data_IF_748822190196
#
_entry.id   IF_748822190196
#
_cell.length_a   1.000
_cell.length_b   1.000
_cell.length_c   1.000
_cell.angle_alpha   90.00
_cell.angle_beta   90.00
_cell.angle_gamma   90.00
#
_symmetry.space_group_name_H-M   'P 1'
#
loop_
_entity.id
_entity.type
_entity.pdbx_description
1 polymer ?
#
# COMPACT_ATOMS: atom_id res chain seq x y z
N UNK A 1 62.72 -1.51 -16.20
CA UNK A 1 61.11 0.05 -16.33
C UNK A 1 60.08 -0.71 -16.31
N UNK A 2 59.99 -0.30 -14.18
CA UNK A 2 58.14 -1.43 -13.90
C UNK A 2 58.32 -0.03 -12.80
N UNK A 3 56.98 0.62 -13.58
CA UNK A 3 56.43 1.65 -12.31
C UNK A 3 55.38 1.11 -11.55
N UNK A 4 55.51 1.06 -10.20
CA UNK A 4 54.46 0.68 -8.99
C UNK A 4 53.15 1.26 -8.94
N UNK A 5 52.13 0.87 -9.40
CA UNK A 5 51.16 0.88 -8.75
C UNK A 5 50.68 1.74 -7.79
N UNK A 6 49.66 2.89 -8.13
CA UNK A 6 48.92 3.82 -6.85
C UNK A 6 48.02 3.21 -5.72
N UNK A 7 48.94 3.60 -4.68
CA UNK A 7 48.20 3.07 -3.34
C UNK A 7 46.96 3.59 -3.31
N UNK A 8 46.10 3.01 -3.14
CA UNK A 8 44.15 3.19 -2.79
C UNK A 8 44.17 3.91 -1.25
N UNK A 9 43.71 4.82 -1.77
CA UNK A 9 42.97 5.90 -0.62
C UNK A 9 42.09 4.73 0.49
N UNK A 10 43.09 4.71 1.54
CA UNK A 10 42.41 3.88 2.19
C UNK A 10 41.42 5.08 3.37
N UNK A 11 40.13 4.05 3.19
CA UNK A 11 38.39 5.02 3.86
C UNK A 11 39.22 5.06 5.45
N UNK A 12 39.31 6.12 6.03
CA UNK A 12 39.13 7.25 7.27
C UNK A 12 37.55 6.21 7.50
N UNK A 13 37.91 5.03 9.02
CA UNK A 13 36.69 5.04 9.89
C UNK A 13 37.42 5.16 10.89
N UNK A 14 36.30 6.84 11.06
CA UNK A 14 36.18 6.91 12.48
C UNK A 14 37.51 7.68 13.27
N UNK A 15 36.96 9.19 14.02
CA UNK A 15 37.99 9.98 14.91
C UNK A 15 38.18 9.10 15.98
N UNK A 16 39.31 8.41 16.19
CA UNK A 16 39.88 8.28 17.38
C UNK A 16 39.97 9.36 17.93
N UNK A 17 39.26 9.41 19.42
CA UNK A 17 39.73 10.24 20.38
C UNK A 17 40.85 10.93 20.36
N UNK A 18 41.13 12.07 20.12
CA UNK A 18 42.95 12.16 20.00
C UNK A 18 43.28 12.33 21.23
N UNK A 19 44.50 11.81 21.62
CA UNK A 19 45.22 11.53 22.54
C UNK A 19 45.11 12.48 23.77
N UNK A 20 45.41 12.24 24.70
CA UNK A 20 45.07 13.32 26.34
C UNK A 20 46.30 14.03 26.04
N UNK A 21 47.32 13.98 25.69
CA UNK A 21 48.71 14.07 25.33
C UNK A 21 48.26 15.49 24.06
N UNK A 22 47.55 15.25 23.12
CA UNK A 22 47.31 16.42 22.01
C UNK A 22 46.28 17.76 22.73
N UNK A 23 45.52 17.06 23.56
CA UNK A 23 44.48 17.64 24.32
C UNK A 23 45.12 19.08 24.94
N UNK A 24 45.95 18.29 25.88
CA UNK A 24 46.64 19.19 26.69
C UNK A 24 47.32 20.02 25.88
N UNK A 25 47.58 19.86 25.24
CA UNK A 25 48.68 20.58 23.86
C UNK A 25 47.89 21.60 23.39
N UNK A 26 46.58 21.07 22.77
CA UNK A 26 45.87 22.64 22.29
C UNK A 26 44.99 23.36 23.24
N UNK A 27 44.62 23.06 24.16
CA UNK A 27 44.47 23.72 26.08
C UNK A 27 45.60 24.94 25.74
N UNK A 28 46.84 24.54 25.61
CA UNK A 28 47.77 25.35 26.28
C UNK A 28 48.45 26.35 25.13
N UNK A 29 48.16 26.03 23.92
CA UNK A 29 47.65 26.67 22.88
C UNK A 29 46.68 27.90 22.54
N UNK A 30 45.75 27.30 22.95
CA UNK A 30 44.71 27.94 23.16
C UNK A 30 44.59 29.54 24.30
N UNK A 31 44.91 27.91 25.56
CA UNK A 31 45.36 29.85 26.59
C UNK A 31 46.32 30.55 26.36
N UNK A 32 48.06 30.23 25.17
CA UNK A 32 48.06 31.76 24.68
C UNK A 32 47.79 32.28 23.57
N UNK A 33 47.03 31.71 22.58
CA UNK A 33 45.76 32.39 21.91
C UNK A 33 45.00 33.73 22.52
N UNK A 34 44.56 33.25 23.45
CA UNK A 34 43.96 33.84 24.50
C UNK A 34 44.32 35.28 24.91
N UNK A 35 45.47 34.58 25.60
CA UNK A 35 46.12 35.89 25.98
C UNK A 35 46.68 37.08 24.59
N UNK A 36 46.46 36.75 23.74
CA UNK A 36 47.07 37.82 22.70
C UNK A 36 46.10 38.00 21.29
N UNK A 37 44.88 37.89 22.35
CA UNK A 37 43.13 38.01 21.46
C UNK A 37 43.46 37.55 20.18
N UNK A 38 43.85 36.32 20.33
CA UNK A 38 43.48 35.59 18.83
C UNK A 38 42.12 34.72 19.20
N UNK A 39 41.65 34.28 19.77
CA UNK A 39 40.76 33.00 20.70
C UNK A 39 40.06 32.97 18.90
N UNK A 40 39.28 33.90 18.30
CA UNK A 40 38.39 33.87 17.31
C UNK A 40 38.53 33.28 16.12
N UNK A 41 40.04 33.62 15.97
CA UNK A 41 40.61 32.85 14.39
C UNK A 41 41.03 31.53 14.96
N UNK A 42 41.69 31.31 16.06
CA UNK A 42 41.85 29.82 16.46
C UNK A 42 40.43 28.92 16.39
N UNK A 43 39.23 29.41 17.10
CA UNK A 43 38.04 28.98 17.01
C UNK A 43 37.00 28.59 15.56
N UNK A 44 37.86 29.47 14.41
CA UNK A 44 37.23 29.36 12.97
C UNK A 44 38.24 27.86 12.12
N UNK A 45 39.75 28.04 12.89
CA UNK A 45 40.44 27.14 12.48
C UNK A 45 40.16 25.55 12.80
N UNK A 46 40.18 25.45 14.06
CA UNK A 46 39.55 24.61 15.21
C UNK A 46 38.43 23.55 14.32
N UNK A 47 36.66 24.90 13.96
CA UNK A 47 35.72 24.17 13.96
C UNK A 47 35.69 23.79 12.12
N UNK A 48 36.93 24.65 11.39
CA UNK A 48 36.67 23.82 9.69
C UNK A 48 37.41 22.51 9.81
N UNK A 49 38.57 22.57 10.38
CA UNK A 49 39.16 21.41 10.58
C UNK A 49 38.53 20.13 11.20
N UNK A 50 37.65 20.63 12.39
CA UNK A 50 37.27 19.47 12.99
C UNK A 50 35.77 19.21 12.19
N UNK A 51 34.97 20.30 11.36
CA UNK A 51 34.28 19.60 10.69
C UNK A 51 33.83 19.11 9.23
N UNK A 52 35.56 19.40 8.94
CA UNK A 52 35.82 18.77 7.12
C UNK A 52 35.85 16.94 7.79
N UNK A 53 36.73 16.83 9.05
CA UNK A 53 37.07 15.38 9.49
C UNK A 53 35.68 14.54 9.46
N UNK A 54 34.90 15.34 10.06
CA UNK A 54 33.77 14.64 10.53
C UNK A 54 32.68 14.48 8.73
N UNK A 55 32.59 15.58 8.27
CA UNK A 55 31.99 15.51 6.85
C UNK A 55 32.83 14.16 5.87
N UNK A 56 34.00 14.17 6.09
CA UNK A 56 35.42 13.36 5.71
C UNK A 56 34.38 11.56 5.60
N UNK A 57 34.11 11.90 6.63
CA UNK A 57 33.63 10.06 7.18
C UNK A 57 32.35 9.87 7.11
N UNK A 58 31.60 11.20 6.95
CA UNK A 58 29.49 10.85 6.54
C UNK A 58 29.81 10.58 4.93
N UNK A 59 30.86 11.06 4.45
CA UNK A 59 30.88 11.07 2.88
C UNK A 59 31.29 9.82 2.42
N UNK A 60 31.82 8.87 3.03
CA UNK A 60 32.08 7.26 3.18
C UNK A 60 30.39 6.72 3.62
N UNK A 61 29.73 7.50 3.26
CA UNK A 61 28.26 6.55 3.53
C UNK A 61 27.39 6.87 2.41
N UNK A 62 28.04 7.12 1.53
CA UNK A 62 26.79 7.44 0.22
C UNK A 62 25.95 7.81 0.41
N UNK A 63 25.88 9.12 0.81
CA UNK A 63 24.61 10.03 1.41
C UNK A 63 23.95 11.05 0.45
N UNK A 64 24.35 10.09 -0.97
CA UNK A 64 23.60 11.61 -2.49
C UNK A 64 21.61 10.83 -2.44
N UNK A 65 21.14 9.95 -1.75
CA UNK A 65 20.25 10.21 -1.21
C UNK A 65 19.54 11.53 -0.64
N UNK A 66 20.01 12.05 0.46
CA UNK A 66 20.01 13.08 0.79
C UNK A 66 19.49 14.23 0.34
N UNK A 67 19.94 14.10 -0.96
CA UNK A 67 19.66 15.69 -1.99
C UNK A 67 18.35 15.41 -2.95
N UNK A 68 17.77 14.76 -2.58
CA UNK A 68 16.26 13.91 -3.35
C UNK A 68 15.33 15.15 -3.45
N UNK A 69 15.27 15.42 -4.63
CA UNK A 69 14.00 16.48 -4.87
C UNK A 69 12.58 16.18 -4.31
N UNK A 70 11.67 16.95 -4.21
CA UNK A 70 10.05 16.11 -4.12
C UNK A 70 9.80 15.61 -4.74
N UNK A 71 9.96 16.14 -5.56
CA UNK A 71 9.74 15.45 -6.92
C UNK A 71 10.63 13.87 -7.89
N UNK A 72 11.09 14.05 -7.37
CA UNK A 72 11.84 12.76 -7.72
C UNK A 72 11.38 11.88 -6.35
N UNK A 73 11.08 12.17 -5.31
CA UNK A 73 10.45 11.81 -4.07
C UNK A 73 9.63 10.74 -4.31
N UNK A 74 8.48 11.79 -5.14
CA UNK A 74 7.20 10.82 -5.71
C UNK A 74 7.24 9.91 -6.78
N UNK A 75 8.12 10.07 -7.54
CA UNK A 75 8.14 8.88 -8.49
C UNK A 75 9.38 7.84 -8.04
N UNK A 76 9.84 8.09 -7.23
CA UNK A 76 10.68 6.70 -7.04
C UNK A 76 9.69 5.75 -6.11
N UNK A 77 10.22 4.50 -6.51
CA UNK A 77 9.40 3.65 -5.76
C UNK A 77 10.21 2.96 -4.65
N UNK A 78 12.06 2.99 -4.43
CA UNK A 78 12.74 2.55 -3.69
C UNK A 78 12.59 3.06 -2.55
N UNK A 79 12.13 3.85 -1.85
CA UNK A 79 12.19 5.06 -1.16
C UNK A 79 12.20 4.59 0.41
N UNK A 80 11.24 3.00 0.75
CA UNK A 80 11.65 2.10 1.77
C UNK A 80 12.93 1.89 1.86
N UNK A 81 13.81 1.78 0.91
CA UNK A 81 15.07 1.96 1.16
C UNK A 81 16.11 2.78 1.46
N UNK A 82 15.52 3.99 1.27
CA UNK A 82 16.30 4.85 1.18
C UNK A 82 16.21 5.81 3.14
N UNK A 83 14.90 5.06 3.46
CA UNK A 83 14.41 5.99 4.72
C UNK A 83 14.68 4.92 6.53
N UNK A 84 15.15 3.59 5.87
CA UNK A 84 15.83 2.73 6.33
C UNK A 84 17.45 3.01 6.58
N UNK A 85 17.75 3.49 5.55
CA UNK A 85 19.40 3.71 5.19
C UNK A 85 19.16 4.95 6.10
N UNK A 86 18.91 6.57 6.23
CA UNK A 86 18.65 7.21 6.79
C UNK A 86 18.80 7.28 8.31
N UNK A 87 17.59 6.34 8.73
CA UNK A 87 17.46 6.06 10.25
C UNK A 87 18.71 5.31 10.66
N UNK A 88 19.79 4.39 9.87
CA UNK A 88 20.97 4.46 10.38
C UNK A 88 21.68 5.02 10.45
N UNK A 89 21.98 5.84 9.33
CA UNK A 89 23.13 7.13 8.98
C UNK A 89 22.81 8.20 10.10
N UNK A 90 21.57 8.32 10.13
CA UNK A 90 20.84 9.10 11.08
C UNK A 90 21.65 8.88 12.78
N UNK A 91 21.60 7.41 13.08
CA UNK A 91 22.37 7.19 14.21
C UNK A 91 23.51 7.39 14.37
N UNK A 92 24.29 6.72 13.25
CA UNK A 92 25.52 6.53 13.32
C UNK A 92 26.23 8.28 13.72
N UNK A 93 26.18 8.84 12.73
CA UNK A 93 26.35 10.35 12.53
C UNK A 93 26.33 11.06 13.98
N UNK A 94 25.12 10.86 14.79
CA UNK A 94 24.84 11.18 16.25
C UNK A 94 25.49 10.90 17.30
N UNK A 95 25.46 9.18 17.49
CA UNK A 95 25.94 8.80 18.58
C UNK A 95 27.81 8.19 18.51
N UNK A 96 28.27 8.61 17.19
CA UNK A 96 29.40 7.81 17.17
C UNK A 96 30.34 9.28 16.47
N UNK A 97 29.91 10.50 15.26
CA UNK A 97 30.15 11.49 15.36
C UNK A 97 30.34 12.56 16.17
N UNK A 98 29.18 12.80 16.03
CA UNK A 98 28.89 14.25 17.13
C UNK A 98 29.07 14.35 18.16
N UNK A 99 28.76 13.15 18.85
CA UNK A 99 29.29 12.36 20.14
C UNK A 99 30.75 12.27 20.27
N UNK A 100 31.30 12.44 19.59
CA UNK A 100 33.30 12.43 19.28
C UNK A 100 33.40 13.96 19.70
N UNK A 101 32.64 14.28 19.12
CA UNK A 101 32.74 16.28 18.71
C UNK A 101 32.47 16.71 19.76
N UNK A 102 31.31 16.49 20.30
CA UNK A 102 30.66 17.04 21.12
C UNK A 102 31.77 16.94 22.87
N UNK A 103 32.14 15.80 23.30
CA UNK A 103 32.97 15.73 24.39
C UNK A 103 34.51 16.34 23.96
N UNK A 104 34.92 15.85 22.82
CA UNK A 104 36.14 17.07 22.25
C UNK A 104 36.51 18.32 22.29
N UNK A 105 35.07 18.84 22.11
CA UNK A 105 34.87 20.89 21.99
C UNK A 105 34.78 20.91 23.48
N UNK A 106 34.47 20.06 24.69
CA UNK A 106 34.15 20.70 26.03
C UNK A 106 35.44 20.40 26.41
N UNK A 107 36.43 19.40 25.97
CA UNK A 107 37.75 18.64 26.70
C UNK A 107 38.93 19.78 26.16
N UNK A 108 38.63 20.37 25.11
CA UNK A 108 39.66 21.46 23.85
C UNK A 108 39.35 22.66 24.84
N UNK A 109 38.13 22.95 25.00
CA UNK A 109 37.64 24.60 25.98
C UNK A 109 37.13 24.63 27.18
N UNK A 110 37.37 23.75 27.58
CA UNK A 110 36.81 23.58 29.41
C UNK A 110 37.68 24.55 29.95
N UNK A 111 38.42 25.17 29.99
CA UNK A 111 39.55 26.79 30.43
C UNK A 111 39.02 27.72 29.92
N UNK A 112 38.08 27.77 28.93
CA UNK A 112 38.05 29.48 28.02
C UNK A 112 36.58 29.85 28.52
N UNK A 113 35.49 28.80 29.02
CA UNK A 113 33.64 29.06 29.00
C UNK A 113 33.04 28.24 28.06
N UNK A 114 32.13 28.02 29.28
CA UNK A 114 30.66 27.20 28.86
C UNK A 114 30.13 27.28 27.27
N UNK A 115 30.56 29.03 27.43
CA UNK A 115 29.75 29.28 25.90
C UNK A 115 30.17 29.11 24.70
N UNK A 116 31.75 28.90 24.69
CA UNK A 116 32.57 28.91 23.91
C UNK A 116 32.34 27.71 23.28
N UNK A 117 32.84 26.49 24.00
CA UNK A 117 32.93 25.19 23.47
C UNK A 117 31.47 25.06 22.76
N UNK A 118 30.59 25.15 23.15
CA UNK A 118 28.92 24.91 22.95
C UNK A 118 28.76 25.60 21.64
N UNK A 119 29.49 27.10 21.29
CA UNK A 119 29.11 27.31 19.94
C UNK A 119 29.96 26.75 19.22
N UNK A 120 31.29 26.24 19.46
CA UNK A 120 32.47 25.77 18.38
C UNK A 120 31.25 24.39 17.97
N UNK A 121 30.49 23.40 18.90
CA UNK A 121 30.04 22.48 18.66
C UNK A 121 28.76 22.22 17.66
N UNK A 122 28.20 23.47 17.94
CA UNK A 122 27.09 24.06 17.32
C UNK A 122 27.56 24.01 15.89
N UNK A 123 28.59 25.01 15.85
CA UNK A 123 28.84 25.15 14.01
C UNK A 123 29.26 24.20 13.57
N UNK A 124 30.02 23.03 14.02
CA UNK A 124 31.07 21.91 14.04
C UNK A 124 29.80 20.70 13.14
N UNK A 125 28.58 21.01 14.50
CA UNK A 125 27.51 19.52 14.06
C UNK A 125 26.80 20.24 12.75
N UNK A 126 26.50 22.16 12.41
CA UNK A 126 25.74 22.12 11.73
C UNK A 126 26.33 22.14 10.38
N UNK A 127 28.19 22.34 10.25
CA UNK A 127 29.11 22.40 9.05
C UNK A 127 29.49 20.96 8.70
N UNK A 128 28.40 20.00 9.44
CA UNK A 128 29.24 18.49 9.37
C UNK A 128 27.84 17.23 8.58
N UNK A 129 26.90 17.90 8.22
CA UNK A 129 25.85 17.69 7.66
C UNK A 129 24.71 17.69 8.63
N UNK A 130 24.67 17.40 9.66
CA UNK A 130 22.88 16.92 10.72
C UNK A 130 22.07 17.63 10.23
N UNK A 131 22.15 19.26 9.20
CA UNK A 131 20.84 19.88 8.52
C UNK A 131 20.60 19.30 7.65
N UNK A 132 21.80 18.08 6.58
CA UNK A 132 20.91 17.63 5.25
C UNK A 132 20.25 16.41 5.53
N UNK A 133 20.42 15.80 6.96
CA UNK A 133 19.27 15.09 7.51
C UNK A 133 18.16 14.83 8.01
N UNK A 134 18.20 16.27 8.58
CA UNK A 134 17.05 16.81 9.22
C UNK A 134 16.28 17.62 7.87
N UNK A 135 16.84 18.18 7.28
CA UNK A 135 16.12 18.21 5.46
C UNK A 135 15.41 17.56 4.72
N UNK A 136 15.86 16.29 4.57
CA UNK A 136 15.98 15.19 3.75
C UNK A 136 14.52 14.73 4.88
N UNK A 137 14.09 14.58 6.02
CA UNK A 137 13.26 13.82 6.57
C UNK A 137 11.96 15.16 6.35
N UNK A 138 12.20 16.71 6.39
CA UNK A 138 11.19 17.42 5.94
C UNK A 138 11.01 17.17 4.57
N UNK A 139 11.20 17.02 3.57
CA UNK A 139 11.07 16.68 2.41
C UNK A 139 10.47 15.64 2.20
N UNK A 140 10.47 14.99 3.13
CA UNK A 140 9.52 13.75 3.36
C UNK A 140 8.11 13.93 3.70
N UNK A 141 7.82 15.11 4.80
CA UNK A 141 6.96 15.74 5.21
C UNK A 141 6.03 16.12 4.27
N UNK A 142 6.52 16.90 3.22
CA UNK A 142 6.23 17.76 2.28
C UNK A 142 6.07 17.01 1.01
N UNK A 143 6.40 15.53 0.71
CA UNK A 143 5.49 15.00 -0.53
C UNK A 143 4.23 14.81 -0.30
N UNK A 144 4.13 14.17 -1.99
CA UNK A 144 2.32 13.65 -1.90
C UNK A 144 1.80 12.96 -0.67
N UNK A 145 0.69 13.39 0.07
CA UNK A 145 -0.13 12.55 0.80
C UNK A 145 -0.61 11.24 0.42
N UNK A 146 -0.02 10.21 0.85
CA UNK A 146 -0.71 8.64 0.21
C UNK A 146 -0.55 7.85 1.62
N UNK A 147 -1.35 6.74 1.40
CA UNK A 147 -1.50 5.87 2.60
C UNK A 147 0.02 5.35 2.87
N UNK A 148 1.06 5.03 1.70
CA UNK A 148 2.17 4.79 2.16
C UNK A 148 3.48 5.90 2.43
N UNK A 149 2.84 6.78 2.59
CA UNK A 149 3.61 8.33 3.04
C UNK A 149 2.99 7.94 4.94
N UNK A 150 2.33 7.38 4.95
CA UNK A 150 1.77 7.59 6.45
C UNK A 150 2.88 6.77 7.50
N UNK A 151 3.44 5.20 6.50
CA UNK A 151 4.01 4.35 7.22
C UNK A 151 5.88 5.31 6.65
N UNK A 152 6.06 5.33 5.73
CA UNK A 152 7.21 6.63 6.32
C UNK A 152 7.67 7.22 7.09
N UNK A 153 6.56 7.99 7.63
CA UNK A 153 6.71 9.22 8.36
C UNK A 153 6.42 8.30 9.59
N UNK A 154 6.01 7.02 10.12
CA UNK A 154 5.99 6.53 11.58
C UNK A 154 7.39 5.79 10.90
N UNK A 155 8.18 5.55 10.41
CA UNK A 155 9.58 4.80 10.10
C UNK A 155 10.78 6.46 10.61
N UNK A 156 10.34 7.03 10.40
CA UNK A 156 11.05 8.78 10.72
C UNK A 156 10.57 8.90 12.01
N UNK A 157 9.80 8.77 12.30
CA UNK A 157 9.66 9.17 13.64
C UNK A 157 10.06 8.27 14.80
N UNK A 158 9.79 6.69 14.34
CA UNK A 158 10.72 5.80 15.44
C UNK A 158 12.32 6.10 15.10
N UNK A 159 12.71 6.71 14.16
CA UNK A 159 14.34 6.46 14.61
C UNK A 159 14.50 7.90 15.16
N UNK A 160 13.74 9.19 15.04
CA UNK A 160 13.55 10.44 15.57
C UNK A 160 13.67 9.76 17.12
N UNK A 161 12.48 9.28 17.71
CA UNK A 161 11.96 8.99 19.02
C UNK A 161 13.20 8.24 19.66
N UNK A 162 13.83 6.93 19.20
CA UNK A 162 14.97 6.65 19.58
C UNK A 162 16.17 7.12 19.70
N UNK A 163 16.45 8.17 18.81
CA UNK A 163 17.78 9.46 19.13
C UNK A 163 17.29 10.73 19.75
N UNK A 164 16.35 10.68 20.60
CA UNK A 164 15.64 11.83 21.46
C UNK A 164 16.37 12.13 22.40
N UNK A 165 16.65 11.52 23.27
CA UNK A 165 17.71 11.47 24.44
C UNK A 165 18.96 12.37 23.99
N UNK A 166 19.92 11.69 23.09
CA UNK A 166 20.87 12.19 22.30
C UNK A 166 21.03 13.20 21.73
N UNK A 167 19.64 13.43 20.78
CA UNK A 167 19.06 15.22 20.65
C UNK A 167 19.17 16.04 21.56
N UNK A 168 18.66 15.63 23.28
CA UNK A 168 18.33 16.79 23.90
C UNK A 168 19.42 16.80 24.09
N UNK A 169 20.68 16.10 24.45
CA UNK A 169 21.98 16.22 25.20
C UNK A 169 22.58 16.91 24.06
N UNK A 170 23.21 16.53 23.26
CA UNK A 170 23.89 17.06 22.48
C UNK A 170 23.29 18.81 21.96
N UNK A 171 21.98 18.40 21.50
CA UNK A 171 21.94 19.87 20.97
C UNK A 171 21.18 20.80 21.76
N UNK A 172 20.85 20.56 22.95
CA UNK A 172 20.13 21.53 24.27
C UNK A 172 20.87 22.92 24.45
N UNK A 173 21.69 22.91 24.13
CA UNK A 173 22.46 24.25 24.25
C UNK A 173 21.49 25.68 23.26
N UNK A 174 21.59 26.64 24.24
CA UNK A 174 21.25 27.69 23.08
C UNK A 174 21.98 28.29 22.02
N UNK A 175 23.30 27.82 21.76
CA UNK A 175 24.06 27.79 20.70
C UNK A 175 23.48 26.63 19.48
N UNK A 176 22.86 25.88 19.62
CA UNK A 176 22.04 24.84 18.61
C UNK A 176 21.05 25.01 18.16
N UNK A 177 20.39 26.36 18.78
CA UNK A 177 19.46 26.98 18.07
C UNK A 177 18.59 26.58 17.08
N UNK A 178 19.17 27.08 15.88
CA UNK A 178 18.68 26.51 14.36
C UNK A 178 18.75 25.15 14.31
N UNK A 179 19.35 24.09 14.60
CA UNK A 179 19.13 22.42 14.24
C UNK A 179 17.78 21.95 15.68
N UNK A 180 17.92 23.13 16.66
CA UNK A 180 16.74 22.61 17.56
C UNK A 180 15.35 22.88 16.96
N UNK A 181 15.31 24.28 16.34
CA UNK A 181 13.93 24.76 15.62
C UNK A 181 13.88 23.27 14.54
N UNK A 182 15.00 23.25 13.89
CA UNK A 182 14.75 22.44 12.44
C UNK A 182 13.94 20.58 12.89
N UNK A 183 14.70 20.47 14.15
CA UNK A 183 14.60 19.15 14.65
C UNK A 183 12.70 19.14 15.14
N UNK A 184 12.51 20.60 15.88
CA UNK A 184 11.04 20.50 16.26
C UNK A 184 10.15 20.33 14.86
N UNK A 185 10.35 21.37 13.93
CA UNK A 185 9.98 21.46 12.87
C UNK A 185 9.60 20.33 12.20
N UNK A 186 10.07 19.45 11.68
CA UNK A 186 10.83 18.44 11.23
C UNK A 186 9.46 16.96 12.03
N UNK A 187 9.75 16.92 13.83
CA UNK A 187 8.91 16.47 14.93
C UNK A 187 7.40 16.61 14.34
N UNK A 188 7.21 18.21 14.58
CA UNK A 188 5.75 18.65 14.28
C UNK A 188 5.00 18.11 13.01
N UNK A 189 6.13 18.12 11.25
CA UNK A 189 5.80 18.04 10.27
C UNK A 189 5.44 16.44 10.37
N UNK A 190 6.03 15.71 10.82
CA UNK A 190 5.86 13.84 10.72
C UNK A 190 4.42 13.64 11.44
N UNK A 191 4.68 14.29 12.91
CA UNK A 191 2.94 13.82 13.20
C UNK A 191 1.82 14.66 12.91
N UNK A 192 1.96 15.88 12.58
CA UNK A 192 0.79 15.93 11.62
C UNK A 192 0.76 15.80 10.86
N UNK A 193 1.63 15.17 9.59
CA UNK A 193 1.26 14.62 8.15
C UNK A 193 0.67 13.24 8.35
N UNK A 194 1.47 12.12 9.51
CA UNK A 194 1.32 11.06 9.91
C UNK A 194 -0.93 10.77 10.37
N UNK A 195 -0.84 12.19 11.60
CA UNK A 195 -2.03 11.99 11.93
C UNK A 195 -3.35 12.26 10.54
N UNK A 196 -2.32 13.29 9.87
CA UNK A 196 -3.79 14.20 8.72
C UNK A 196 -4.11 12.79 7.74
N UNK A 197 -3.28 11.98 7.30
CA UNK A 197 -3.05 10.84 6.61
C UNK A 197 -4.02 9.49 7.72
N UNK A 198 -3.91 9.72 8.84
CA UNK A 198 -4.33 8.40 9.06
C UNK A 198 -6.06 8.93 9.24
N UNK A 199 -6.18 9.94 9.77
CA UNK A 199 -7.89 10.38 9.73
C UNK A 199 -8.36 10.45 8.36
N UNK A 200 -7.72 10.82 7.24
CA UNK A 200 -8.56 11.37 5.79
C UNK A 200 -8.78 9.83 5.48
N UNK A 201 -8.14 8.88 5.42
CA UNK A 201 -8.00 7.65 4.86
C UNK A 201 -9.13 7.08 5.26
N UNK A 202 -10.59 7.10 6.26
CA UNK A 202 -11.85 6.47 6.19
C UNK A 202 -12.59 7.42 4.84
N UNK A 203 -12.59 8.83 4.57
CA UNK A 203 -12.65 9.55 3.81
C UNK A 203 -12.55 9.00 2.35
N UNK A 204 -11.37 9.01 2.57
CA UNK A 204 -10.55 8.64 1.00
C UNK A 204 -11.77 7.03 0.60
N UNK A 205 -11.53 6.26 1.39
CA UNK A 205 -12.14 4.72 1.30
C UNK A 205 -13.44 5.33 1.07
N UNK A 206 -14.37 5.86 1.74
CA UNK A 206 -15.45 6.01 1.23
C UNK A 206 -15.95 7.13 -0.22
N UNK A 207 -14.93 7.53 -0.71
CA UNK A 207 -14.91 8.33 -1.92
C UNK A 207 -14.75 7.29 -3.43
N UNK A 208 -14.08 6.06 -3.18
CA UNK A 208 -14.23 4.99 -4.09
C UNK A 208 -15.04 4.43 -4.12
N UNK A 209 -16.26 4.85 -3.30
CA UNK A 209 -17.55 4.18 -3.86
C UNK A 209 -18.02 4.47 -5.02
N UNK A 210 -18.07 5.49 -5.70
CA UNK A 210 -18.35 6.71 -7.08
C UNK A 210 -17.70 5.53 -7.69
N UNK A 211 -16.55 4.73 -8.13
CA UNK A 211 -16.33 4.20 -8.87
C UNK A 211 -16.19 2.90 -9.07
N UNK A 212 -16.63 2.42 -10.64
CA UNK A 212 -17.83 1.41 -11.07
C UNK A 212 -16.98 -0.05 -10.70
N UNK A 213 -17.98 -0.94 -10.27
CA UNK A 213 -16.78 -2.10 -10.04
C UNK A 213 -16.29 -3.01 -11.51
N UNK A 214 -15.14 -3.93 -10.64
CA UNK A 214 -15.05 -4.41 -11.58
C UNK A 214 -15.59 -5.47 -12.54
N UNK A 215 -16.00 -4.89 -14.28
CA UNK A 215 -16.70 -5.51 -14.91
C UNK A 215 -16.46 -7.13 -14.87
N UNK A 216 -15.38 -7.56 -14.65
CA UNK A 216 -15.01 -9.47 -14.63
C UNK A 216 -15.27 -10.05 -13.64
N UNK A 217 -16.00 -9.12 -12.50
CA UNK A 217 -16.32 -9.77 -10.84
C UNK A 217 -15.41 -9.83 -9.79
N UNK A 218 -14.35 -9.47 -10.50
CA UNK A 218 -13.09 -9.83 -9.38
C UNK A 218 -13.20 -9.25 -8.35
N UNK A 219 -12.27 -9.34 -7.24
CA UNK A 219 -12.48 -8.17 -6.30
C UNK A 219 -11.44 -6.92 -6.40
N UNK A 220 -12.12 -5.60 -5.99
CA UNK A 220 -11.82 -4.77 -6.53
C UNK A 220 -10.23 -4.11 -5.67
N UNK A 221 -9.43 -3.92 -6.27
CA UNK A 221 -7.84 -3.53 -5.43
C UNK A 221 -7.55 -3.14 -4.16
N UNK A 222 -8.68 -1.47 -4.07
CA UNK A 222 -8.94 -1.35 -2.72
C UNK A 222 -9.07 -2.34 -1.31
N UNK A 223 -10.16 -3.21 -1.72
CA UNK A 223 -10.21 -4.11 -0.73
C UNK A 223 -9.29 -4.66 -0.17
N UNK A 224 -8.37 -5.76 -1.48
CA UNK A 224 -7.19 -6.29 -0.58
C UNK A 224 -6.23 -5.20 -0.32
N UNK A 225 -5.93 -4.30 -0.50
CA UNK A 225 -4.97 -2.86 -0.18
C UNK A 225 -5.10 -2.43 1.33
N UNK A 226 -6.32 -1.91 1.50
CA UNK A 226 -6.82 -1.81 3.04
C UNK A 226 -7.21 -3.08 4.08
N UNK A 227 -7.32 -4.00 3.33
CA UNK A 227 -7.52 -5.25 4.66
C UNK A 227 -5.74 -5.44 4.66
N UNK A 228 -4.79 -5.53 3.72
CA UNK A 228 -3.77 -5.55 4.31
C UNK A 228 -2.95 -4.10 5.10
N UNK A 229 -3.40 -3.05 4.40
CA UNK A 229 -2.95 -1.92 5.05
C UNK A 229 -3.30 -1.73 6.66
N UNK A 230 -4.33 -1.61 6.86
CA UNK A 230 -5.12 -1.88 8.16
C UNK A 230 -4.15 -3.21 8.98
N UNK A 231 -4.20 -4.15 8.53
CA UNK A 231 -3.28 -5.52 9.03
C UNK A 231 -1.70 -4.64 9.39
N UNK A 232 -1.31 -4.23 8.59
CA UNK A 232 0.44 -3.37 8.33
C UNK A 232 0.50 -2.77 9.73
N UNK A 233 -0.46 -1.54 9.96
CA UNK A 233 -1.07 -0.81 11.17
C UNK A 233 -1.13 -1.25 12.14
N UNK A 234 -2.37 -2.22 12.39
CA UNK A 234 -2.65 -3.22 13.58
C UNK A 234 -1.50 -4.08 13.92
N UNK A 235 -0.11 -4.05 13.18
CA UNK A 235 0.98 -5.07 13.60
C UNK A 235 1.77 -4.79 14.82
N UNK A 236 2.47 -5.20 15.05
CA UNK A 236 3.63 -4.90 16.48
C UNK A 236 4.51 -3.92 16.50
N UNK A 237 4.82 -2.97 14.82
CA UNK A 237 5.95 -2.44 14.81
C UNK A 237 4.94 -1.11 14.63
N UNK A 238 3.79 -0.89 13.95
CA UNK A 238 3.43 0.07 13.56
C UNK A 238 2.47 0.40 14.40
N UNK A 239 1.78 -0.26 14.76
CA UNK A 239 0.55 0.22 15.79
C UNK A 239 1.43 1.16 17.56
N UNK A 240 2.14 0.45 17.89
CA UNK A 240 2.69 1.33 19.16
C UNK A 240 3.10 2.82 18.69
N UNK A 241 4.05 2.98 17.37
CA UNK A 241 4.14 3.92 16.93
C UNK A 241 3.32 5.11 16.86
N UNK A 242 2.33 4.90 15.81
CA UNK A 242 1.48 5.34 15.31
C UNK A 242 0.33 5.56 16.60
N UNK A 243 0.22 4.72 17.77
CA UNK A 243 -0.08 5.20 18.67
C UNK A 243 0.25 6.18 19.52
N UNK A 244 1.39 6.25 19.78
CA UNK A 244 2.36 7.89 20.47
C UNK A 244 2.10 8.89 19.49
N UNK A 245 1.94 8.60 17.85
CA UNK A 245 2.05 9.49 17.46
C UNK A 245 0.65 10.22 17.32
N UNK A 246 -0.53 9.53 17.28
CA UNK A 246 -1.83 10.02 17.98
C UNK A 246 -1.93 10.58 19.58
N UNK A 247 -1.24 10.06 20.04
CA UNK A 247 -1.32 10.65 21.98
C UNK A 247 -0.72 12.23 21.28
N UNK A 248 0.50 11.97 20.63
CA UNK A 248 1.06 13.94 20.95
C UNK A 248 0.38 15.02 20.03
N UNK A 249 -0.01 14.13 19.13
CA UNK A 249 -1.03 15.16 18.17
C UNK A 249 -2.23 15.35 19.03
N UNK A 250 -2.85 14.67 19.29
CA UNK A 250 -4.09 15.39 20.05
C UNK A 250 -3.70 15.63 21.45
N UNK A 251 -2.42 15.80 21.94
CA UNK A 251 -2.17 16.46 23.23
C UNK A 251 -1.47 18.09 22.90
N UNK A 252 -1.44 18.09 21.50
CA UNK A 252 -1.08 19.43 20.93
C UNK A 252 -2.31 19.82 20.41
N UNK A 253 -3.61 19.69 20.53
CA UNK A 253 -4.74 20.33 20.84
C UNK A 253 -5.78 20.38 22.02
N UNK A 254 -4.91 19.64 22.77
CA UNK A 254 -5.62 19.33 24.19
C UNK A 254 -6.53 18.59 24.27
N UNK A 255 -6.75 17.22 23.69
CA UNK A 255 -7.56 16.52 23.30
C UNK A 255 -7.03 15.31 24.21
N UNK A 256 -7.89 14.26 24.98
CA UNK A 256 -7.53 13.32 25.71
C UNK A 256 -7.98 12.39 24.84
N UNK A 257 -6.64 11.69 24.32
CA UNK A 257 -7.08 10.30 23.34
C UNK A 257 -6.93 8.99 24.01
N UNK A 258 -7.86 8.15 23.26
CA UNK A 258 -8.12 6.87 24.16
C UNK A 258 -7.66 5.35 23.23
N UNK A 259 -6.73 4.44 23.38
CA UNK A 259 -6.03 3.74 22.50
C UNK A 259 -7.52 3.20 21.70
N UNK A 260 -8.53 3.07 22.33
CA UNK A 260 -9.84 2.74 21.29
C UNK A 260 -10.10 3.18 20.49
N UNK A 261 -9.75 4.33 20.19
CA UNK A 261 -9.96 5.73 18.88
C UNK A 261 -9.38 4.98 18.11
N UNK A 262 -8.18 4.14 18.03
CA UNK A 262 -6.94 3.69 16.67
C UNK A 262 -8.14 2.66 16.39
N UNK A 263 -8.09 1.94 17.32
CA UNK A 263 -9.09 0.37 16.86
C UNK A 263 -10.91 1.34 16.18
N UNK A 264 -11.48 1.91 16.64
CA UNK A 264 -12.81 2.52 15.99
C UNK A 264 -12.53 2.94 14.92
N UNK A 265 -11.87 3.55 14.46
CA UNK A 265 -11.04 4.65 12.98
C UNK A 265 -10.66 2.70 12.26
N UNK A 266 -10.04 1.86 12.14
CA UNK A 266 -9.70 0.85 11.98
C UNK A 266 -10.83 0.09 11.57
N UNK A 267 -12.13 0.28 12.39
CA UNK A 267 -13.03 -0.67 12.58
C UNK A 267 -13.99 0.44 11.50
N UNK A 268 -14.08 1.27 11.52
CA UNK A 268 -14.97 2.37 10.43
C UNK A 268 -14.37 2.22 9.13
N UNK A 269 -12.85 2.17 9.04
CA UNK A 269 -12.58 1.64 8.10
C UNK A 269 -13.23 0.65 7.12
N UNK A 270 -13.19 -0.53 7.61
CA UNK A 270 -13.49 -1.64 7.10
C UNK A 270 -15.35 -1.62 7.47
N UNK A 271 -15.74 -0.78 7.74
CA UNK A 271 -17.37 -0.70 7.34
C UNK A 271 -17.66 -0.12 6.19
N UNK A 272 -16.57 1.00 5.84
CA UNK A 272 -16.92 1.43 5.17
C UNK A 272 -16.20 0.45 3.59
N UNK A 273 -15.47 -0.60 3.63
CA UNK A 273 -15.43 -0.98 2.59
C UNK A 273 -16.57 -2.16 2.28
N UNK A 274 -16.91 -2.73 3.12
CA UNK A 274 -18.20 -3.57 3.56
C UNK A 274 -19.34 -2.64 2.66
N UNK A 275 -19.70 -1.47 3.72
CA UNK A 275 -20.98 -0.56 2.74
C UNK A 275 -20.19 -0.29 0.94
N UNK A 276 -19.13 0.20 0.26
CA UNK A 276 -18.90 -0.28 -0.80
C UNK A 276 -19.04 -1.25 -1.77
N UNK A 277 -18.89 -2.54 -1.07
CA UNK A 277 -19.00 -3.90 -1.53
C UNK A 277 -21.00 -3.75 -1.80
N UNK A 278 -21.61 -3.50 -0.85
CA UNK A 278 -22.80 -3.25 -0.81
C UNK A 278 -23.32 -2.78 -2.19
N UNK A 279 -22.66 -1.44 -2.21
CA UNK A 279 -23.19 -0.74 -3.30
C UNK A 279 -22.51 -1.24 -4.81
N UNK A 280 -21.45 -1.48 -4.55
CA UNK A 280 -20.58 -2.21 -6.41
C UNK A 280 -21.49 -3.30 -6.34
N UNK A 281 -22.37 -4.32 -5.32
CA UNK A 281 -22.87 -5.45 -5.91
C UNK A 281 -24.45 -4.94 -6.61
N UNK A 282 -25.00 -4.04 -5.69
CA UNK A 282 -26.30 -3.26 -6.52
C UNK A 282 -26.13 -2.91 -8.41
N UNK A 283 -24.49 -2.32 -8.00
CA UNK A 283 -24.52 -1.52 -9.24
C UNK A 283 -24.27 -2.51 -10.82
N UNK A 284 -23.83 -3.68 -10.29
CA UNK A 284 -24.56 -4.70 -11.52
C UNK A 284 -25.67 -5.09 -12.19
N UNK A 285 -25.62 -4.47 -13.64
CA UNK A 285 -27.05 -4.72 -14.48
C UNK A 285 -27.06 -6.18 -14.20
N UNK A 286 -26.33 -7.26 -14.45
CA UNK A 286 -26.92 -8.76 -14.17
C UNK A 286 -26.78 -9.38 -12.92
N UNK A 287 -28.08 -9.82 -12.49
CA UNK A 287 -27.38 -10.27 -11.09
C UNK A 287 -26.64 -11.65 -10.71
N UNK A 288 -26.55 -12.36 -12.04
CA UNK A 288 -25.54 -13.45 -11.79
C UNK A 288 -24.47 -12.94 -11.54
N UNK A 289 -23.72 -11.88 -12.46
CA UNK A 289 -22.78 -11.02 -12.07
C UNK A 289 -22.51 -10.60 -10.67
N UNK A 290 -23.52 -10.31 -10.00
CA UNK A 290 -23.65 -9.22 -9.04
C UNK A 290 -23.15 -10.46 -7.88
N UNK A 291 -23.71 -11.71 -8.06
CA UNK A 291 -23.76 -13.08 -7.26
C UNK A 291 -22.16 -13.62 -6.93
N UNK A 292 -21.86 -13.41 -8.21
CA UNK A 292 -20.29 -14.06 -8.39
C UNK A 292 -19.43 -12.58 -8.11
N UNK A 293 -19.49 -11.51 -8.10
CA UNK A 293 -18.67 -10.57 -7.34
C UNK A 293 -19.03 -10.33 -5.73
N UNK A 294 -20.12 -10.88 -5.22
CA UNK A 294 -20.29 -10.94 -4.09
C UNK A 294 -19.70 -12.62 -3.27
N UNK A 295 -19.75 -13.32 -3.85
CA UNK A 295 -18.82 -14.73 -3.52
C UNK A 295 -17.10 -14.54 -3.43
N UNK A 296 -16.73 -14.09 -4.71
CA UNK A 296 -15.32 -13.54 -4.68
C UNK A 296 -15.39 -12.54 -3.12
N UNK A 297 -15.45 -11.47 -3.26
CA UNK A 297 -15.65 -10.31 -2.48
C UNK A 297 -15.62 -11.23 -0.53
N UNK A 298 -16.88 -11.95 -0.48
CA UNK A 298 -16.79 -12.62 0.57
C UNK A 298 -15.44 -13.47 0.94
N UNK A 299 -15.11 -13.98 0.09
CA UNK A 299 -14.51 -15.19 0.04
C UNK A 299 -13.17 -14.65 0.29
N UNK A 300 -12.64 -13.62 -0.29
CA UNK A 300 -11.51 -12.84 -0.06
C UNK A 300 -11.23 -12.17 1.33
N UNK A 301 -12.52 -11.56 2.00
CA UNK A 301 -12.57 -11.17 3.17
C UNK A 301 -12.13 -11.90 4.06
N UNK A 302 -13.04 -13.06 4.19
CA UNK A 302 -12.96 -13.88 4.94
C UNK A 302 -11.52 -14.87 5.03
N UNK A 303 -10.88 -15.43 3.91
CA UNK A 303 -9.54 -15.85 3.18
C UNK A 303 -8.28 -15.36 4.05
N UNK A 304 -7.88 -13.91 3.89
CA UNK A 304 -7.11 -13.10 4.00
C UNK A 304 -7.10 -12.76 5.34
N UNK A 305 -8.56 -12.37 6.03
CA UNK A 305 -8.33 -11.54 7.51
C UNK A 305 -7.97 -13.09 8.79
N UNK A 306 -8.78 -14.53 8.12
CA UNK A 306 -8.52 -15.04 9.30
C UNK A 306 -6.59 -15.64 9.58
N UNK A 307 -6.75 -15.41 11.03
CA UNK A 307 -5.39 -15.32 11.34
C UNK A 307 -4.26 -14.09 11.66
N UNK A 308 -4.98 -12.83 11.15
CA UNK A 308 -4.33 -11.91 11.15
C UNK A 308 -4.94 -11.21 11.88
N UNK A 309 -4.15 -9.43 13.02
CA UNK A 309 -4.51 -8.72 13.83
C UNK A 309 -5.78 -7.90 13.29
N UNK A 310 -5.91 -7.87 12.02
CA UNK A 310 -7.73 -7.02 12.13
C UNK A 310 -8.58 -8.51 11.74
N UNK A 311 -8.53 -9.44 11.79
CA UNK A 311 -9.47 -10.79 11.72
C UNK A 311 -9.70 -11.09 13.55
N UNK A 312 -8.77 -10.87 13.99
CA UNK A 312 -9.04 -11.56 15.77
C UNK A 312 -9.74 -10.11 16.54
N UNK A 313 -9.41 -8.74 15.51
CA UNK A 313 -10.21 -7.11 15.96
C UNK A 313 -11.73 -7.38 15.70
N UNK A 314 -11.95 -8.13 14.35
CA UNK A 314 -13.07 -8.27 13.91
C UNK A 314 -14.05 -9.36 14.42
N UNK A 315 -13.02 -10.22 14.85
CA UNK A 315 -13.74 -11.31 15.69
C UNK A 315 -14.30 -12.85 14.83
N UNK A 316 -14.43 -13.69 15.48
CA UNK A 316 -15.13 -14.97 14.62
C UNK A 316 -16.06 -14.68 14.21
N UNK A 317 -17.25 -14.31 14.48
CA UNK A 317 -18.13 -14.21 14.19
C UNK A 317 -18.54 -13.38 12.98
N UNK A 318 -17.86 -12.33 12.87
CA UNK A 318 -17.89 -11.72 11.59
C UNK A 318 -16.89 -12.75 10.18
N UNK A 319 -16.22 -13.18 10.31
CA UNK A 319 -15.36 -13.96 9.78
C UNK A 319 -16.41 -14.95 9.11
N UNK A 320 -16.67 -15.63 9.94
CA UNK A 320 -18.17 -16.57 9.73
C UNK A 320 -19.18 -16.24 9.06
N UNK A 321 -19.49 -14.86 9.29
CA UNK A 321 -20.69 -14.01 8.28
C UNK A 321 -20.24 -14.53 6.81
N UNK A 322 -19.17 -13.77 6.80
CA UNK A 322 -18.23 -13.66 5.46
C UNK A 322 -18.28 -15.14 4.47
N UNK A 323 -17.92 -16.35 5.86
CA UNK A 323 -18.09 -17.73 4.97
C UNK A 323 -19.10 -17.67 4.43
N UNK A 324 -20.52 -17.88 5.43
CA UNK A 324 -21.85 -18.15 4.96
C UNK A 324 -22.03 -17.36 3.65
N UNK A 325 -21.85 -15.82 3.51
CA UNK A 325 -22.36 -14.96 2.40
C UNK A 325 -21.68 -15.59 1.21
N UNK A 326 -20.69 -16.54 1.61
CA UNK A 326 -19.70 -16.54 0.33
C UNK A 326 -20.56 -17.35 -0.30
N UNK A 327 -20.89 -18.90 0.67
CA UNK A 327 -21.91 -19.83 -0.02
C UNK A 327 -23.91 -19.68 -0.43
N UNK A 328 -23.41 -18.58 0.62
CA UNK A 328 -25.20 -18.27 -0.11
C UNK A 328 -25.44 -17.92 -1.72
N UNK A 329 -24.08 -16.78 -1.95
CA UNK A 329 -24.04 -16.18 -2.94
C UNK A 329 -23.72 -17.38 -4.39
N UNK A 330 -22.76 -18.14 -3.64
CA UNK A 330 -22.43 -19.34 -4.26
C UNK A 330 -23.61 -19.99 -4.98
N UNK A 331 -24.80 -20.28 -4.11
CA UNK A 331 -25.90 -20.91 -4.49
C UNK A 331 -26.75 -20.54 -5.64
N UNK A 332 -27.01 -19.39 -5.16
CA UNK A 332 -27.73 -18.28 -5.84
C UNK A 332 -27.40 -17.88 -6.95
N UNK A 333 -25.61 -17.86 -7.30
CA UNK A 333 -24.71 -17.88 -8.50
C UNK A 333 -25.34 -19.17 -9.40
N UNK A 334 -25.13 -20.65 -9.10
CA UNK A 334 -24.74 -21.36 -9.57
C UNK A 334 -26.34 -22.05 -9.57
N UNK A 335 -27.09 -21.21 -8.94
CA UNK A 335 -29.08 -21.66 -9.43
C UNK A 335 -29.25 -21.01 -10.60
N UNK A 336 -29.31 -19.48 -10.63
CA UNK A 336 -29.31 -18.79 -11.15
C UNK A 336 -28.79 -18.62 -12.70
N UNK A 337 -27.61 -19.46 -12.66
CA UNK A 337 -26.94 -19.84 -13.92
C UNK A 337 -26.62 -21.21 -14.58
N UNK A 338 -25.45 -21.79 -14.50
CA UNK A 338 -25.83 -22.84 -15.09
C UNK A 338 -26.64 -24.04 -14.58
N UNK A 339 -27.12 -23.61 -13.10
CA UNK A 339 -28.16 -24.47 -12.66
C UNK A 339 -29.56 -24.97 -13.64
N UNK A 340 -29.89 -24.40 -14.19
CA UNK A 340 -31.10 -23.61 -15.57
C UNK A 340 -30.66 -24.32 -16.89
N UNK A 341 -29.09 -24.59 -17.22
CA UNK A 341 -29.22 -25.36 -18.58
C UNK A 341 -30.29 -26.64 -18.19
N UNK A 342 -29.71 -27.56 -17.36
CA UNK A 342 -30.22 -29.11 -17.38
C UNK A 342 -31.82 -28.68 -17.66
N UNK A 343 -32.60 -28.04 -17.34
CA UNK A 343 -34.15 -27.93 -17.52
C UNK A 343 -34.29 -27.78 -18.68
N UNK A 344 -33.45 -27.42 -19.77
CA UNK A 344 -33.23 -27.58 -21.38
C UNK A 344 -33.48 -28.77 -21.72
N UNK A 345 -33.20 -29.86 -20.86
CA UNK A 345 -33.36 -31.46 -21.85
C UNK A 345 -33.77 -32.11 -20.46
N UNK A 346 -35.57 -31.99 -20.59
CA UNK A 346 -36.21 -32.57 -19.82
C UNK A 346 -36.55 -34.16 -20.56
N UNK A 347 -36.99 -34.68 -20.39
CA UNK A 347 -37.71 -36.04 -20.42
C UNK A 347 -39.18 -36.07 -21.04
N UNK A 348 -39.84 -35.29 -20.19
CA UNK A 348 -41.09 -35.35 -20.98
C UNK A 348 -41.73 -34.93 -22.39
N UNK A 349 -42.45 -35.55 -22.31
CA UNK A 349 -43.33 -35.83 -23.96
C UNK A 349 -42.38 -36.94 -25.01
N UNK A 350 -41.12 -37.00 -24.10
CA UNK A 350 -40.39 -38.60 -25.20
C UNK A 350 -40.48 -40.28 -24.64
N UNK A 351 -41.59 -39.99 -23.61
CA UNK A 351 -41.57 -40.63 -22.77
C UNK A 351 -43.10 -41.82 -23.10
N UNK A 352 -43.56 -40.88 -24.04
CA UNK A 352 -44.97 -41.55 -24.91
C UNK A 352 -44.72 -41.62 -26.11
N UNK A 353 -44.44 -43.01 -26.66
CA UNK A 353 -44.40 -42.38 -28.14
C UNK A 353 -45.63 -42.24 -28.77
N UNK A 354 -46.62 -41.34 -28.72
CA UNK A 354 -47.86 -41.39 -29.43
C UNK A 354 -47.76 -40.74 -30.70
N UNK A 355 -46.37 -40.27 -31.04
CA UNK A 355 -46.14 -39.61 -32.74
C UNK A 355 -45.36 -40.40 -33.01
N UNK A 356 -44.95 -41.38 -32.95
CA UNK A 356 -43.60 -42.12 -33.78
C UNK A 356 -42.26 -41.62 -33.48
N UNK A 357 -41.16 -42.40 -34.24
CA UNK A 357 -39.79 -41.96 -34.10
C UNK A 357 -39.19 -40.07 -34.87
N UNK A 358 -39.95 -40.18 -35.60
CA UNK A 358 -39.73 -38.68 -36.24
C UNK A 358 -40.57 -37.34 -35.42
N UNK A 359 -41.37 -37.42 -34.72
CA UNK A 359 -41.97 -36.55 -33.55
C UNK A 359 -40.40 -36.21 -32.43
N UNK A 360 -40.31 -37.77 -32.28
CA UNK A 360 -39.69 -37.70 -30.99
C UNK A 360 -38.08 -37.13 -31.35
N UNK A 361 -37.84 -37.44 -32.51
CA UNK A 361 -36.33 -36.93 -33.37
C UNK A 361 -36.72 -35.41 -33.44
N UNK A 362 -37.59 -34.66 -33.72
CA UNK A 362 -37.48 -33.08 -34.33
C UNK A 362 -37.71 -32.45 -32.64
N UNK A 363 -38.37 -33.00 -31.60
CA UNK A 363 -38.42 -33.00 -30.18
C UNK A 363 -36.96 -32.78 -29.42
N UNK A 364 -36.35 -34.01 -29.59
CA UNK A 364 -34.91 -34.22 -29.52
C UNK A 364 -33.70 -32.76 -30.10
N UNK A 365 -33.88 -32.32 -31.17
CA UNK A 365 -33.51 -31.43 -31.98
C UNK A 365 -33.62 -29.98 -31.39
N UNK A 366 -34.85 -30.31 -31.14
CA UNK A 366 -34.96 -28.65 -30.52
C UNK A 366 -34.75 -28.23 -29.14
N UNK A 367 -35.07 -29.38 -28.28
CA UNK A 367 -34.42 -29.18 -26.84
C UNK A 367 -32.84 -28.84 -26.98
N UNK A 368 -31.95 -29.93 -27.88
CA UNK A 368 -30.45 -29.68 -28.13
C UNK A 368 -30.56 -28.44 -28.74
N UNK A 369 -30.85 -27.57 -29.49
CA UNK A 369 -30.66 -26.06 -30.05
C UNK A 369 -31.20 -25.46 -28.94
N UNK A 370 -32.09 -25.76 -27.87
CA UNK A 370 -31.87 -24.71 -27.12
C UNK A 370 -31.06 -24.75 -25.63
N UNK A 371 -30.38 -25.67 -25.50
CA UNK A 371 -29.59 -25.67 -24.54
C UNK A 371 -28.57 -25.48 -25.05
N UNK A 372 -27.90 -25.76 -26.43
CA UNK A 372 -26.72 -25.10 -26.88
C UNK A 372 -26.66 -23.61 -27.06
N UNK A 373 -27.89 -23.09 -27.53
CA UNK A 373 -27.95 -22.09 -27.72
C UNK A 373 -27.69 -20.84 -26.00
N UNK A 374 -28.44 -21.53 -24.84
CA UNK A 374 -28.35 -21.31 -23.77
C UNK A 374 -26.95 -21.26 -23.19
N UNK A 375 -26.11 -22.57 -23.77
CA UNK A 375 -24.60 -22.35 -23.26
C UNK A 375 -23.39 -21.39 -23.37
N UNK A 376 -24.11 -22.07 -24.72
CA UNK A 376 -22.95 -20.42 -25.89
C UNK A 376 -23.66 -19.19 -25.03
N UNK A 377 -24.42 -18.41 -24.61
CA UNK A 377 -25.10 -17.26 -24.54
C UNK A 377 -24.13 -17.28 -23.29
N UNK A 378 -24.32 -18.15 -21.94
CA UNK A 378 -23.84 -18.37 -20.74
C UNK A 378 -22.41 -18.47 -20.60
N UNK A 379 -21.65 -19.31 -21.58
CA UNK A 379 -20.17 -19.34 -21.62
C UNK A 379 -19.69 -18.13 -22.05
N UNK A 380 -20.10 -17.54 -23.21
CA UNK A 380 -19.91 -16.26 -23.65
C UNK A 380 -20.10 -14.94 -22.56
N UNK A 381 -20.86 -14.91 -21.79
CA UNK A 381 -21.14 -14.07 -20.72
C UNK A 381 -19.68 -14.17 -19.32
N UNK A 382 -19.48 -15.32 -19.28
CA UNK A 382 -19.08 -15.56 -18.33
C UNK A 382 -18.09 -15.99 -18.17
N UNK A 383 -16.84 -16.49 -19.44
CA UNK A 383 -16.07 -16.35 -19.91
C UNK A 383 -14.78 -15.34 -19.59
N UNK A 384 -15.45 -13.79 -19.77
CA UNK A 384 -14.21 -12.83 -19.52
C UNK A 384 -14.72 -12.45 -17.67
N UNK A 385 -15.17 -13.15 -16.90
CA UNK A 385 -15.50 -13.33 -15.54
C UNK A 385 -14.35 -13.99 -14.93
N UNK A 386 -13.33 -13.78 -13.70
CA UNK A 386 -12.49 -13.87 -12.87
C UNK A 386 -12.95 -14.31 -11.86
N UNK A 387 -12.44 -15.48 -11.07
CA UNK A 387 -12.41 -16.22 -9.42
C UNK A 387 -11.24 -15.82 -8.85
N UNK A 388 -10.54 -15.21 -8.59
CA UNK A 388 -8.92 -15.17 -8.30
C UNK A 388 -8.79 -16.09 -7.76
N UNK A 389 -9.22 -16.51 -6.38
CA UNK A 389 -8.98 -17.13 -5.11
C UNK A 389 -9.10 -19.16 -6.12
N UNK A 390 -7.85 -19.70 -6.15
CA UNK A 390 -7.88 -20.96 -6.89
C UNK A 390 -8.63 -22.39 -6.59
N UNK A 391 -8.91 -22.00 -4.87
CA UNK A 391 -9.68 -22.79 -4.45
C UNK A 391 -11.50 -22.93 -4.05
N UNK A 392 -11.60 -21.48 -4.45
CA UNK A 392 -12.75 -21.32 -4.65
C UNK A 392 -12.89 -21.48 -5.92
N UNK A 393 -12.38 -21.37 -7.03
CA UNK A 393 -12.50 -21.28 -8.65
C UNK A 393 -12.92 -23.04 -8.81
N UNK A 394 -11.97 -23.68 -8.20
CA UNK A 394 -12.20 -25.06 -8.51
C UNK A 394 -13.18 -25.50 -8.02
N UNK A 395 -13.38 -25.33 -6.47
CA UNK A 395 -14.96 -25.80 -6.00
C UNK A 395 -16.16 -25.16 -6.89
N UNK A 396 -16.14 -23.78 -7.41
CA UNK A 396 -17.48 -23.49 -8.28
C UNK A 396 -17.54 -23.89 -9.69
N UNK A 397 -16.09 -24.35 -10.02
CA UNK A 397 -16.56 -25.22 -11.63
C UNK A 397 -16.22 -26.66 -11.08
N UNK A 398 -16.30 -27.54 -10.38
CA UNK A 398 -17.00 -29.06 -10.27
C UNK A 398 -18.04 -28.66 -9.38
N UNK A 399 -18.80 -27.75 -9.23
CA UNK A 399 -20.41 -27.67 -9.01
C UNK A 399 -21.03 -27.31 -10.05
N UNK A 400 -19.89 -26.11 -11.30
CA UNK A 400 -20.87 -26.25 -12.16
C UNK A 400 -20.42 -27.57 -13.46
N UNK A 401 -19.82 -28.24 -12.99
CA UNK A 401 -19.77 -29.59 -14.03
C UNK A 401 -20.92 -30.78 -13.50
N UNK A 402 -20.92 -30.89 -12.05
CA UNK A 402 -21.38 -31.86 -11.32
C UNK A 402 -23.41 -31.52 -11.80
N UNK A 403 -23.82 -30.04 -11.88
CA UNK A 403 -24.57 -30.02 -12.47
C UNK A 403 -25.03 -30.36 -13.22
N UNK A 404 -24.47 -30.11 -14.62
CA UNK A 404 -24.50 -30.09 -16.00
C UNK A 404 -23.96 -31.29 -16.37
N UNK A 405 -22.96 -31.62 -16.48
CA UNK A 405 -22.01 -33.19 -17.02
C UNK A 405 -23.07 -34.24 -17.47
N UNK A 406 -23.48 -34.61 -15.94
CA UNK A 406 -24.51 -35.92 -15.82
C UNK A 406 -25.97 -36.26 -16.22
N UNK A 407 -26.64 -34.58 -16.37
CA UNK A 407 -27.49 -34.72 -17.12
C UNK A 407 -27.53 -34.51 -18.67
N UNK A 408 -26.97 -33.73 -19.04
CA UNK A 408 -26.02 -33.93 -20.49
C UNK A 408 -25.68 -35.35 -21.16
N UNK A 409 -24.88 -35.95 -20.20
CA UNK A 409 -25.03 -37.36 -20.29
C UNK A 409 -25.38 -37.95 -20.87
N UNK A 410 -26.26 -38.61 -19.22
CA UNK A 410 -27.48 -38.88 -19.30
C UNK A 410 -28.65 -38.90 -20.75
N UNK A 411 -28.63 -37.71 -21.33
CA UNK A 411 -29.45 -37.15 -22.24
C UNK A 411 -29.06 -37.68 -23.71
N UNK A 412 -27.50 -37.22 -23.73
CA UNK A 412 -26.93 -37.49 -25.03
C UNK A 412 -27.10 -39.45 -25.64
N UNK A 413 -26.80 -40.06 -24.26
CA UNK A 413 -27.14 -41.66 -24.04
C UNK A 413 -28.04 -41.88 -24.85
N UNK A 414 -28.81 -41.83 -24.73
CA UNK A 414 -30.44 -42.10 -24.50
C UNK A 414 -31.44 -41.17 -25.85
N UNK A 415 -30.95 -39.83 -26.18
CA UNK A 415 -31.26 -39.46 -27.29
C UNK A 415 -30.48 -39.35 -28.29
N UNK A 416 -29.01 -39.15 -28.31
CA UNK A 416 -28.23 -39.05 -28.97
C UNK A 416 -28.07 -39.44 -30.50
N UNK A 417 -28.48 -40.66 -30.41
CA UNK A 417 -28.71 -41.57 -31.73
C UNK A 417 -29.58 -41.36 -32.89
N UNK A 418 -30.18 -40.57 -32.23
CA UNK A 418 -31.62 -40.13 -33.31
C UNK A 418 -31.28 -38.90 -33.72
N UNK A 419 -30.24 -38.35 -33.81
CA UNK A 419 -30.11 -36.98 -34.12
C UNK A 419 -28.09 -36.94 -34.71
N UNK A 420 -27.56 -38.00 -34.44
CA UNK A 420 -26.13 -38.24 -35.41
C UNK A 420 -26.13 -38.72 -36.52
N UNK A 421 -27.59 -39.62 -36.91
CA UNK A 421 -27.93 -40.09 -38.03
C UNK A 421 -27.56 -39.19 -39.11
N UNK A 422 -27.57 -38.19 -39.69
CA UNK A 422 -28.00 -37.00 -40.44
C UNK A 422 -26.96 -36.41 -40.77
N UNK A 423 -26.49 -35.86 -42.29
CA UNK A 423 -25.44 -35.14 -42.64
C UNK A 423 -25.58 -33.69 -41.73
N UNK A 424 -26.56 -33.55 -40.60
CA UNK A 424 -26.50 -32.40 -40.26
C UNK A 424 -26.07 -32.03 -38.74
N UNK A 425 -25.96 -33.39 -38.24
CA UNK A 425 -25.40 -33.65 -36.85
C UNK A 425 -24.82 -32.50 -35.91
N UNK A 426 -23.32 -32.08 -36.26
CA UNK A 426 -23.11 -31.13 -35.83
C UNK A 426 -23.31 -29.64 -35.08
N UNK A 427 -24.61 -29.91 -35.66
CA UNK A 427 -25.84 -28.19 -35.27
C UNK A 427 -26.14 -28.69 -33.83
N UNK A 428 -26.32 -30.17 -33.34
CA UNK A 428 -27.27 -30.50 -32.40
C UNK A 428 -26.52 -31.02 -31.41
N UNK A 429 -25.30 -32.02 -32.01
CA UNK A 429 -24.41 -32.78 -30.66
C UNK A 429 -22.99 -32.07 -31.32
N UNK A 430 -23.91 -30.47 -31.05
CA UNK A 430 -22.50 -29.58 -30.68
C UNK A 430 -21.12 -29.81 -29.88
N UNK A 431 -21.56 -30.53 -29.09
CA UNK A 431 -20.41 -30.84 -27.86
C UNK A 431 -20.29 -32.15 -27.62
N UNK A 432 -19.20 -32.95 -27.15
CA UNK A 432 -19.22 -34.00 -26.80
C UNK A 432 -19.01 -33.92 -25.20
N UNK A 433 -19.10 -34.38 -24.46
CA UNK A 433 -19.12 -35.04 -22.93
C UNK A 433 -17.70 -34.36 -22.32
N UNK A 434 -16.95 -34.77 -23.31
CA UNK A 434 -15.12 -34.12 -22.21
C UNK A 434 -15.21 -32.94 -23.15
N UNK A 435 -15.54 -32.29 -24.06
CA UNK A 435 -15.24 -31.21 -24.08
C UNK A 435 -16.52 -30.06 -23.51
N UNK A 436 -17.19 -30.39 -22.90
CA UNK A 436 -17.73 -29.46 -21.86
C UNK A 436 -17.44 -29.56 -20.91
N UNK A 437 -17.11 -30.57 -20.44
CA UNK A 437 -15.94 -30.76 -18.73
C UNK A 437 -15.09 -30.07 -19.31
N UNK A 438 -14.30 -30.34 -20.61
CA UNK A 438 -12.92 -29.50 -20.21
C UNK A 438 -13.46 -27.97 -20.07
N UNK A 439 -14.66 -27.36 -21.05
CA UNK A 439 -15.29 -26.22 -21.36
C UNK A 439 -15.18 -25.37 -19.66
N UNK A 440 -16.15 -25.96 -18.99
CA UNK A 440 -16.84 -25.75 -17.88
C UNK A 440 -15.56 -25.55 -16.66
N UNK A 441 -14.69 -26.67 -16.87
CA UNK A 441 -13.40 -26.78 -16.12
C UNK A 441 -12.32 -25.79 -15.88
N UNK A 442 -12.41 -25.17 -17.40
CA UNK A 442 -11.53 -24.17 -17.52
C UNK A 442 -11.83 -22.56 -17.19
N UNK A 443 -13.75 -22.72 -17.07
CA UNK A 443 -14.08 -21.04 -17.07
C UNK A 443 -13.33 -20.15 -15.31
N UNK A 444 -13.30 -18.97 -15.73
CA UNK A 444 -12.89 -18.12 -14.48
C UNK A 444 -11.33 -17.79 -13.89
N UNK A 445 -10.92 -18.44 -15.18
CA UNK A 445 -9.30 -17.95 -15.10
C UNK A 445 -9.02 -16.95 -15.47
N UNK A 446 -7.74 -16.15 -14.12
CA UNK A 446 -7.49 -15.04 -14.42
C UNK A 446 -6.62 -15.08 -15.43
N UNK A 447 -7.24 -14.05 -16.42
CA UNK A 447 -6.56 -13.52 -17.58
C UNK A 447 -4.67 -12.82 -17.03
N UNK A 448 -3.74 -13.25 -18.07
CA UNK A 448 -2.62 -12.83 -17.79
C UNK A 448 -2.44 -11.55 -18.51
N UNK A 449 -2.89 -10.53 -17.78
CA UNK A 449 -3.08 -8.88 -17.90
C UNK A 449 -2.09 -7.99 -17.35
N UNK A 450 -0.86 -7.65 -18.29
CA UNK A 450 0.45 -6.79 -17.83
C UNK A 450 -0.47 -5.44 -16.67
N UNK A 451 0.99 -5.68 -15.38
CA UNK A 451 0.34 -4.91 -14.34
C UNK A 451 0.44 -2.87 -15.14
N UNK A 452 -0.89 -2.64 -15.03
CA UNK A 452 -0.87 -1.83 -15.08
C UNK A 452 -0.73 -0.86 -13.72
N UNK A 453 0.76 -0.55 -13.68
CA UNK A 453 1.54 0.41 -12.54
C UNK A 453 0.13 1.73 -12.30
N UNK A 454 -0.20 1.93 -11.24
CA UNK A 454 -0.72 3.35 -10.61
C UNK A 454 0.00 4.15 -11.80
N UNK A 455 -0.04 4.75 -12.59
CA UNK A 455 -0.34 6.03 -13.34
C UNK A 455 -1.56 6.63 -12.41
N UNK A 456 -1.55 7.08 -11.22
CA UNK A 456 -2.78 7.73 -10.69
C UNK A 456 -2.93 9.15 -11.91
N UNK A 457 -4.05 8.90 -12.89
CA UNK A 457 -4.06 10.45 -13.27
C UNK A 457 -4.30 11.08 -12.52
N UNK A 458 -3.92 12.48 -12.42
CA UNK A 458 -3.61 13.82 -11.89
C UNK A 458 -5.17 14.22 -12.20
N UNK A 459 -5.87 14.62 -10.41
CA UNK A 459 -6.71 15.78 -11.05
C UNK A 459 -5.96 16.32 -9.96
N UNK A 460 -6.19 17.82 -9.92
CA UNK A 460 -5.86 18.73 -9.12
C UNK A 460 -5.11 19.87 -10.08
N UNK A 461 -6.31 20.93 -10.27
CA UNK A 461 -6.04 22.15 -10.71
C UNK A 461 -7.15 22.29 -11.93
N UNK A 462 -8.55 23.37 -11.56
CA UNK A 462 -8.82 24.65 -11.53
C UNK A 462 -10.31 24.66 -11.29
N UNK A 463 -10.23 25.03 -9.98
CA UNK A 463 -11.53 25.88 -10.23
C UNK A 463 -11.23 27.40 -10.05
N UNK A 464 -11.43 28.14 -10.99
CA UNK A 464 -11.98 29.26 -11.67
C UNK A 464 -12.79 29.67 -12.33
N UNK A 465 -13.61 30.51 -12.21
CA UNK A 465 -14.40 31.43 -13.21
C UNK A 465 -15.36 30.19 -14.33
N UNK A 466 -16.64 30.22 -14.39
CA UNK A 466 -17.81 30.94 -14.96
C UNK A 466 -18.94 30.96 -14.24
N UNK A 467 -19.32 32.22 -13.28
CA UNK A 467 -20.65 32.11 -13.18
C UNK A 467 -20.81 33.46 -14.43
N UNK A 468 -21.87 32.80 -15.41
CA UNK A 468 -22.55 33.08 -16.21
C UNK A 468 -22.84 32.79 -17.32
N UNK A 469 -24.42 31.94 -18.00
CA UNK A 469 -25.04 32.22 -18.57
C UNK A 469 -26.18 31.27 -18.01
N UNK A 470 -27.34 31.52 -17.52
CA UNK A 470 -28.49 30.98 -17.78
C UNK A 470 -29.83 32.31 -17.81
N UNK A 471 -29.76 33.01 -18.86
CA UNK A 471 -31.14 33.88 -18.70
C UNK A 471 -31.44 34.11 -20.45
N UNK A 472 -32.22 33.20 -21.44
CA UNK A 472 -33.32 33.34 -21.87
C UNK A 472 -33.34 34.29 -23.13
N UNK A 473 -33.63 33.44 -24.26
CA UNK A 473 -34.46 33.61 -25.26
C UNK A 473 -34.45 35.02 -25.58
N UNK A 474 -34.19 35.33 -27.13
CA UNK A 474 -35.36 35.92 -28.32
C UNK A 474 -34.74 37.50 -28.55
N UNK A 475 -34.82 38.05 -30.01
CA UNK A 475 -35.20 39.12 -30.83
C UNK A 475 -34.18 40.20 -30.59
N UNK A 476 -33.53 40.53 -31.42
CA UNK A 476 -33.76 41.14 -32.72
C UNK A 476 -34.05 42.48 -33.03
N UNK A 477 -33.37 43.10 -33.89
CA UNK A 477 -33.69 44.54 -34.17
C UNK A 477 -32.71 45.63 -33.69
N UNK A 478 -32.19 46.21 -34.51
CA UNK A 478 -31.28 47.82 -34.63
C UNK A 478 -29.94 47.89 -33.60
#
# INVERSE_FOLDING_TARGET
MSSPASLGEQAVIAPSPLPVTVIQKLQAILGRLTANNRLERCIMIYVEVRSSNVQASLQALDLDYLEISIAEFNDVQSIEGYIAKWGKHLEFAVKHLLEAEYNLCNDVFERVGLDVWMGCFAKIAAQAGILAFLQFGKTVTESKKDPIKLLKLLDIFASLNKLRLDFNRLFGGAACTEIQNLTRDLIKGVINGASDIFWELLVQVELQRQIPPPADAGVPRLVSFITDYCNKLLGHYYKPILTQVLVIHRSWKHEKFQEKLLVNEILNIIKAIELNLETWMKAYEDPISSSLFAMNNHYHLYKHLKGTKLGDLLGDSWLREHEHFKDYYGTIFLRDSWGKLPGHLSREGLILFSGGRATARDLVKKRLKTFNEAFDEMYKKQSSMIVPERDLREKTCQQIVQAVVPLYRSYMQNYGPLVEQEGSSGKYAKYTVQTLEQMLSSLFLPKPGRYSSFKGRQHGEKINNVVADLRRTASAVV
#
